data_IF_867936026647
#
_entry.id   IF_867936026647
#
_cell.length_a   1.000
_cell.length_b   1.000
_cell.length_c   1.000
_cell.angle_alpha   90.00
_cell.angle_beta   90.00
_cell.angle_gamma   90.00
#
_symmetry.space_group_name_H-M   'P 1'
#
loop_
_entity.id
_entity.type
_entity.pdbx_description
1 polymer ?
#
# COMPACT_ATOMS: atom_id res chain seq x y z
N UNK A 1 2.64 22.91 2.61
CA UNK A 1 1.28 22.55 2.59
C UNK A 1 1.61 20.62 3.18
N UNK A 2 2.06 20.86 4.56
CA UNK A 2 2.34 19.79 5.51
C UNK A 2 1.24 18.65 5.90
N UNK A 3 0.68 17.76 4.88
CA UNK A 3 -0.09 17.01 4.95
C UNK A 3 0.22 15.96 6.27
N UNK A 4 0.47 16.59 7.82
CA UNK A 4 0.67 15.70 8.93
C UNK A 4 -1.13 15.16 8.82
N UNK A 5 -1.75 14.11 8.30
CA UNK A 5 -2.45 13.38 9.11
C UNK A 5 -1.59 12.97 10.19
N UNK A 6 -2.36 12.94 11.22
CA UNK A 6 -2.22 12.27 12.30
C UNK A 6 -1.83 10.80 12.10
N UNK A 7 -0.64 9.73 11.97
CA UNK A 7 0.33 8.72 11.39
C UNK A 7 -0.65 7.75 12.28
N UNK A 8 -1.75 7.31 12.40
CA UNK A 8 -1.92 5.90 13.00
C UNK A 8 -1.14 4.94 13.52
N UNK A 9 -0.65 4.43 14.23
CA UNK A 9 0.20 3.69 14.54
C UNK A 9 -0.06 2.45 13.76
N UNK A 10 -0.55 2.07 12.85
CA UNK A 10 -0.63 1.17 11.85
C UNK A 10 -0.16 1.12 10.73
N UNK A 11 -0.27 3.06 9.99
CA UNK A 11 0.24 3.40 9.04
C UNK A 11 1.48 3.19 9.01
N UNK A 12 2.17 3.06 10.15
CA UNK A 12 3.44 3.25 10.55
C UNK A 12 4.55 2.13 9.96
N UNK A 13 3.70 1.22 9.77
CA UNK A 13 3.89 0.01 9.19
C UNK A 13 3.88 -0.02 7.75
N UNK A 14 3.52 0.65 7.12
CA UNK A 14 2.94 0.73 5.55
C UNK A 14 4.79 0.93 5.07
N UNK A 15 4.89 0.06 3.59
CA UNK A 15 6.12 0.48 3.24
C UNK A 15 6.42 1.58 2.80
N UNK A 16 5.87 2.77 2.26
CA UNK A 16 5.86 4.28 2.50
C UNK A 16 6.74 4.94 3.22
N UNK A 17 5.62 4.63 4.58
CA UNK A 17 6.60 5.26 5.93
C UNK A 17 7.61 4.89 6.14
N UNK A 18 8.14 3.51 6.22
CA UNK A 18 9.35 2.66 6.44
C UNK A 18 10.39 3.26 5.55
N UNK A 19 10.51 3.44 4.14
CA UNK A 19 10.97 3.60 3.24
C UNK A 19 11.39 5.22 3.33
N UNK A 20 10.38 6.23 3.44
CA UNK A 20 10.30 7.73 4.10
C UNK A 20 11.41 7.71 5.38
N UNK A 21 11.07 7.21 6.15
CA UNK A 21 12.13 7.47 7.96
C UNK A 21 13.24 6.83 7.69
N UNK A 22 13.66 5.59 6.74
CA UNK A 22 14.99 5.25 6.55
C UNK A 22 15.73 5.97 5.96
N UNK A 23 15.38 6.37 4.64
CA UNK A 23 15.50 7.86 4.11
C UNK A 23 16.06 9.12 4.92
N UNK A 24 15.08 9.10 5.80
CA UNK A 24 15.18 10.46 6.58
C UNK A 24 16.52 10.16 7.43
N UNK A 25 16.96 8.62 7.75
CA UNK A 25 17.73 8.56 8.79
C UNK A 25 19.51 8.30 7.90
N UNK A 26 19.22 7.81 6.50
CA UNK A 26 20.37 7.35 6.25
C UNK A 26 20.35 8.16 5.06
N UNK A 27 21.66 8.26 4.51
CA UNK A 27 22.25 9.27 2.98
C UNK A 27 22.01 8.31 2.08
N UNK A 28 22.29 6.73 2.11
CA UNK A 28 22.55 5.54 1.36
C UNK A 28 21.64 4.35 1.56
N UNK A 29 21.12 4.15 0.15
CA UNK A 29 20.06 2.85 0.19
C UNK A 29 20.81 1.73 0.09
N UNK A 30 20.36 1.01 1.06
CA UNK A 30 20.45 -1.02 0.89
C UNK A 30 19.84 -1.43 1.27
N UNK A 31 18.96 -2.52 0.26
CA UNK A 31 18.19 -3.49 0.79
C UNK A 31 18.10 -4.12 1.69
N UNK A 32 19.39 -4.86 1.92
CA UNK A 32 19.99 -5.75 3.56
C UNK A 32 19.73 -4.70 4.91
N UNK A 33 19.85 -3.82 4.52
CA UNK A 33 19.78 -2.67 5.84
C UNK A 33 18.59 -2.13 5.96
N UNK A 34 17.88 -1.92 5.07
CA UNK A 34 16.38 -1.56 5.09
C UNK A 34 15.43 -2.59 5.68
N UNK A 35 15.75 -3.68 5.13
CA UNK A 35 15.40 -5.14 5.84
C UNK A 35 15.53 -5.47 7.46
N UNK A 36 16.76 -4.88 7.66
CA UNK A 36 17.36 -5.45 9.17
C UNK A 36 16.36 -3.94 9.69
N UNK A 37 16.45 -3.01 8.97
CA UNK A 37 15.36 -2.00 10.06
C UNK A 37 14.12 -1.96 10.10
N UNK A 38 13.35 -2.42 9.21
CA UNK A 38 12.12 -2.84 9.18
C UNK A 38 11.97 -4.17 10.24
N UNK A 39 12.93 -4.95 10.37
CA UNK A 39 12.93 -5.67 11.80
C UNK A 39 12.61 -5.47 12.93
N UNK A 40 13.76 -4.02 13.49
CA UNK A 40 13.48 -3.34 14.56
C UNK A 40 12.87 -2.09 14.93
N UNK A 41 11.61 -1.97 13.61
CA UNK A 41 11.12 -1.02 13.57
C UNK A 41 9.47 -1.22 13.65
N UNK A 42 9.33 -2.59 13.73
CA UNK A 42 8.14 -3.28 13.49
C UNK A 42 7.83 -4.44 14.60
N UNK A 43 6.80 -3.47 15.42
CA UNK A 43 6.51 -4.72 16.59
C UNK A 43 5.70 -5.12 16.49
N UNK A 44 5.54 -6.21 17.18
CA UNK A 44 4.42 -7.32 17.53
C UNK A 44 2.73 -6.75 17.77
N UNK A 45 2.92 -5.94 18.69
CA UNK A 45 2.13 -5.19 18.83
C UNK A 45 1.32 -4.36 17.99
N UNK A 46 2.10 -3.77 17.08
CA UNK A 46 1.69 -2.76 15.75
C UNK A 46 1.32 -4.33 14.68
N UNK A 47 2.09 -4.93 14.86
CA UNK A 47 1.23 -6.33 13.71
C UNK A 47 0.02 -7.05 14.34
N UNK A 48 -0.26 -7.13 15.61
CA UNK A 48 -1.68 -7.24 16.34
C UNK A 48 -2.32 -5.88 15.97
N UNK A 49 -2.21 -4.97 16.40
CA UNK A 49 -3.12 -3.98 15.94
C UNK A 49 -3.44 -3.69 14.69
N UNK A 50 -2.68 -3.88 13.60
CA UNK A 50 -2.93 -3.39 12.36
C UNK A 50 -3.45 -5.36 11.51
N UNK A 51 -3.48 -6.19 12.33
CA UNK A 51 -4.30 -6.82 11.86
C UNK A 51 -5.87 -7.01 12.01
N UNK A 52 -6.11 -6.36 13.57
CA UNK A 52 -7.48 -6.21 14.16
C UNK A 52 -8.28 -5.23 13.14
N UNK A 53 -7.42 -4.32 12.97
CA UNK A 53 -7.79 -2.92 12.30
C UNK A 53 -8.24 -2.78 10.67
N UNK A 54 -7.27 -3.68 9.92
CA UNK A 54 -7.81 -4.31 8.98
C UNK A 54 -8.47 -5.40 8.60
N UNK A 55 -9.20 -6.30 9.63
CA UNK A 55 -9.87 -7.45 9.54
C UNK A 55 -10.87 -7.20 8.42
N UNK A 56 -11.60 -5.88 8.23
CA UNK A 56 -13.01 -5.72 7.40
C UNK A 56 -12.22 -6.33 5.78
N UNK A 57 -11.29 -5.96 5.86
CA UNK A 57 -9.93 -6.21 4.23
C UNK A 57 -10.50 -4.68 3.41
N UNK A 58 -10.99 -4.91 2.43
CA UNK A 58 -10.90 -3.86 1.23
C UNK A 58 -12.50 -2.73 1.84
N UNK A 59 -12.53 -3.19 2.99
CA UNK A 59 -13.55 -2.05 3.24
C UNK A 59 -13.08 -0.67 3.95
N UNK A 60 -11.31 -0.80 4.22
CA UNK A 60 -10.47 -0.10 4.56
C UNK A 60 -9.24 0.41 3.84
N UNK A 61 -9.29 1.84 3.67
CA UNK A 61 -8.50 2.48 3.12
C UNK A 61 -6.63 1.86 3.20
N UNK A 62 -7.10 1.72 4.81
CA UNK A 62 -5.49 0.95 5.43
C UNK A 62 -5.02 0.01 4.70
N UNK A 63 -6.03 -1.30 4.65
CA UNK A 63 -5.85 -2.57 3.78
C UNK A 63 -5.00 -2.12 2.62
N UNK A 64 -5.39 -1.07 1.65
CA UNK A 64 -4.72 -0.96 0.39
C UNK A 64 -3.38 -0.21 0.67
N UNK A 65 -3.31 0.45 1.48
CA UNK A 65 -1.95 1.34 1.86
C UNK A 65 -0.96 0.36 2.48
N UNK A 66 -1.15 -0.80 3.03
CA UNK A 66 -0.12 -2.21 3.63
C UNK A 66 0.14 -2.72 3.06
N UNK A 67 -0.98 -3.37 1.47
CA UNK A 67 -0.33 -4.19 1.03
C UNK A 67 0.31 -3.14 -0.24
N UNK A 68 0.60 -1.99 -0.51
CA UNK A 68 1.27 -1.78 -0.99
C UNK A 68 2.36 -1.71 -1.72
N UNK A 69 2.79 -2.49 -2.50
CA UNK A 69 4.57 -2.54 -2.62
C UNK A 69 4.68 -4.26 -1.98
N UNK A 70 3.86 -4.87 -1.17
CA UNK A 70 4.06 -5.53 -0.27
C UNK A 70 3.68 -7.05 -1.20
N UNK A 71 4.66 -8.31 -1.49
CA UNK A 71 4.09 -9.60 -1.95
C UNK A 71 3.13 -10.29 -1.29
N UNK A 72 2.04 -10.18 -1.39
CA UNK A 72 1.13 -10.70 -0.90
C UNK A 72 0.46 -12.29 -1.46
N UNK A 73 -0.10 -12.79 -0.85
CA UNK A 73 -0.38 -14.36 -1.09
C UNK A 73 -1.17 -14.11 -2.59
N UNK A 74 -2.38 -13.65 -2.98
CA UNK A 74 -2.73 -13.28 -4.15
C UNK A 74 -1.25 -13.21 -5.60
N UNK A 75 -0.59 -12.00 -4.73
CA UNK A 75 0.56 -11.57 -5.99
C UNK A 75 1.44 -12.34 -6.01
N UNK A 76 1.86 -13.71 -4.89
CA UNK A 76 2.64 -14.60 -5.14
C UNK A 76 1.82 -15.96 -6.00
N UNK A 77 0.88 -15.82 -5.65
CA UNK A 77 -0.04 -17.08 -6.71
C UNK A 77 -0.31 -16.64 -8.07
N UNK A 78 -0.11 -15.54 -8.42
CA UNK A 78 -0.35 -14.91 -10.04
C UNK A 78 1.18 -14.99 -9.90
N UNK A 79 2.02 -14.39 -9.68
CA UNK A 79 3.65 -14.61 -9.88
C UNK A 79 3.87 -16.24 -10.42
N UNK A 80 3.45 -17.22 -9.73
CA UNK A 80 3.92 -18.58 -10.16
C UNK A 80 2.78 -18.75 -11.36
N UNK A 81 1.74 -18.38 -11.58
CA UNK A 81 1.01 -18.29 -13.04
C UNK A 81 1.43 -17.40 -14.10
N UNK A 82 2.13 -16.36 -13.99
CA UNK A 82 2.50 -15.48 -14.83
C UNK A 82 2.85 -15.47 -15.85
N UNK A 83 2.97 -15.47 -17.28
CA UNK A 83 3.17 -15.86 -18.31
C UNK A 83 3.45 -14.23 -19.15
N UNK A 84 3.60 -13.26 -18.30
CA UNK A 84 3.78 -11.58 -19.34
C UNK A 84 4.66 -11.01 -18.61
N UNK A 85 5.38 -10.34 -19.61
CA UNK A 85 6.57 -9.71 -19.79
C UNK A 85 6.51 -9.31 -18.52
N UNK A 86 8.14 -8.38 -17.98
CA UNK A 86 8.97 -7.98 -16.77
C UNK A 86 8.05 -6.94 -16.86
N UNK A 87 8.03 -6.72 -14.97
CA UNK A 87 7.51 -5.60 -14.90
C UNK A 87 5.97 -5.43 -14.44
N UNK A 88 4.95 -5.87 -15.47
CA UNK A 88 3.29 -5.97 -15.34
C UNK A 88 2.86 -6.01 -13.69
N UNK A 89 3.61 -7.08 -13.20
CA UNK A 89 3.38 -7.19 -11.83
C UNK A 89 3.80 -6.43 -10.57
N UNK A 90 4.95 -5.83 -11.21
CA UNK A 90 5.42 -5.00 -10.74
C UNK A 90 5.26 -3.64 -10.36
N UNK A 91 4.21 -3.17 -11.49
CA UNK A 91 3.53 -1.89 -11.57
C UNK A 91 1.91 -2.50 -10.82
N UNK A 92 0.96 -3.31 -10.94
CA UNK A 92 -0.41 -4.06 -10.52
C UNK A 92 0.34 -4.39 -8.68
N UNK A 93 1.82 -4.66 -8.07
CA UNK A 93 1.99 -4.36 -6.75
C UNK A 93 1.83 -3.39 -6.30
N UNK A 94 2.38 -2.29 -7.09
CA UNK A 94 2.83 -0.78 -6.84
C UNK A 94 1.39 -0.03 -6.67
N UNK A 95 -0.02 -0.48 -7.26
CA UNK A 95 -0.69 0.01 -6.98
C UNK A 95 -1.22 1.00 -7.88
N UNK A 96 -0.36 0.90 -9.41
CA UNK A 96 -0.22 1.67 -10.49
C UNK A 96 -1.76 1.07 -11.40
N UNK A 97 -2.70 -0.10 -11.18
CA UNK A 97 -3.77 -0.37 -12.00
C UNK A 97 -4.48 0.22 -10.84
N UNK A 98 -4.45 0.28 -9.36
CA UNK A 98 -5.49 1.01 -8.45
C UNK A 98 -5.87 2.84 -8.39
N UNK A 99 -4.81 3.50 -8.87
CA UNK A 99 -4.68 4.62 -9.23
C UNK A 99 -5.78 4.49 -10.55
N UNK A 100 -5.47 3.64 -11.97
CA UNK A 100 -6.18 3.74 -12.65
C UNK A 100 -7.71 3.78 -12.75
N UNK A 101 -8.09 2.21 -11.98
CA UNK A 101 -9.18 2.04 -11.44
C UNK A 101 -9.96 3.15 -10.87
N UNK A 102 -9.78 3.55 -9.26
CA UNK A 102 -9.87 4.74 -8.64
C UNK A 102 -10.13 5.92 -9.18
N UNK A 103 -9.50 6.74 -10.53
CA UNK A 103 -9.89 7.90 -11.24
C UNK A 103 -10.90 7.43 -12.14
N UNK A 104 -11.12 6.32 -12.67
CA UNK A 104 -12.45 5.65 -13.46
C UNK A 104 -13.65 5.38 -12.79
N UNK A 105 -13.74 5.04 -11.47
CA UNK A 105 -14.46 4.55 -10.37
C UNK A 105 -15.14 6.26 -9.77
N UNK A 106 -14.21 7.50 -9.72
CA UNK A 106 -14.59 8.63 -9.54
C UNK A 106 -15.72 9.38 -10.45
N UNK A 107 -14.79 8.85 -12.26
CA UNK A 107 -15.63 9.68 -13.58
C UNK A 107 -16.67 8.71 -13.77
N UNK A 108 -17.13 7.29 -13.08
CA UNK A 108 -18.24 6.72 -13.37
C UNK A 108 -19.27 7.35 -12.24
N UNK A 109 -19.00 7.78 -11.24
CA UNK A 109 -20.04 7.95 -10.18
C UNK A 109 -19.87 9.22 -10.09
N UNK A 110 -19.17 9.84 -10.70
CA UNK A 110 -19.84 11.21 -11.46
C UNK A 110 -19.96 12.28 -12.44
N UNK A 111 -20.15 11.10 -13.16
CA UNK A 111 -21.68 10.95 -14.48
C UNK A 111 -22.75 10.32 -14.09
N UNK A 112 -22.82 9.46 -13.10
CA UNK A 112 -23.93 9.20 -12.38
C UNK A 112 -24.44 10.07 -12.08
N UNK A 113 -23.92 10.99 -10.68
CA UNK A 113 -24.64 11.90 -10.17
C UNK A 113 -25.02 13.12 -10.99
N UNK A 114 -24.77 13.18 -12.28
CA UNK A 114 -25.02 14.18 -13.07
C UNK A 114 -26.03 13.52 -13.62
N UNK A 115 -26.44 12.53 -13.67
CA UNK A 115 -27.78 12.14 -14.68
C UNK A 115 -28.94 11.94 -14.13
N UNK A 116 -28.95 11.70 -12.35
CA UNK A 116 -29.68 12.65 -11.93
C UNK A 116 -30.21 13.49 -11.38
N UNK A 117 -29.98 14.64 -12.04
CA UNK A 117 -30.23 15.81 -11.50
C UNK A 117 -30.76 16.52 -13.24
N UNK A 118 -31.11 15.88 -14.26
CA UNK A 118 -31.85 16.62 -15.40
C UNK A 118 -32.67 16.03 -15.48
#
# INVERSE_FOLDING_TARGET
MTYFIDINIEMKISLHYLICKYKSEKDEFSVNNFVEFCKHNITEEQCLSTEKATKDQSTTSLWFELRCGRITASIAHEASKCNTADGVLVEKNLGANQLKNRLLYKEVNFLKTKSEHT
#
